data_IF_537555771269
#
_entry.id   IF_537555771269
#
_cell.length_a   1.000
_cell.length_b   1.000
_cell.length_c   1.000
_cell.angle_alpha   90.00
_cell.angle_beta   90.00
_cell.angle_gamma   90.00
#
_symmetry.space_group_name_H-M   'P 1'
#
loop_
_entity.id
_entity.type
_entity.pdbx_description
1 polymer ?
#
# COMPACT_ATOMS: atom_id res chain seq x y z
N UNK A 1 6.60 19.45 11.43
CA UNK A 1 6.64 18.23 10.90
C UNK A 1 5.52 17.86 10.71
N UNK A 2 5.37 17.20 9.40
CA UNK A 2 4.44 15.99 8.50
C UNK A 2 4.55 15.21 8.77
N UNK A 3 3.22 14.33 8.64
CA UNK A 3 4.19 12.78 8.37
C UNK A 3 2.82 12.27 7.50
N UNK A 4 3.10 11.17 6.06
CA UNK A 4 2.23 10.87 5.39
C UNK A 4 1.50 9.65 6.32
N UNK A 5 0.24 9.83 5.64
CA UNK A 5 -0.50 8.48 6.26
C UNK A 5 -1.97 8.33 5.49
N UNK A 6 -1.90 6.92 5.42
CA UNK A 6 -3.20 6.60 4.67
C UNK A 6 -4.33 7.20 4.08
N UNK A 7 -5.11 6.47 3.27
CA UNK A 7 -6.70 7.24 2.87
C UNK A 7 -7.75 7.51 4.10
N UNK A 8 -6.95 6.54 4.81
CA UNK A 8 -8.26 6.32 6.24
C UNK A 8 -7.81 7.17 7.30
N UNK A 9 -7.02 8.22 7.46
CA UNK A 9 -6.47 9.31 8.47
C UNK A 9 -7.09 10.63 7.98
N UNK A 10 -7.50 11.29 8.88
CA UNK A 10 -8.27 12.58 8.97
C UNK A 10 -6.70 13.94 8.54
N UNK A 11 -7.35 14.50 7.29
CA UNK A 11 -6.01 15.29 7.05
C UNK A 11 -5.89 16.58 8.24
N UNK A 12 -5.21 16.71 9.28
CA UNK A 12 -4.89 17.51 10.67
C UNK A 12 -3.64 17.65 10.31
N UNK A 13 -3.23 19.49 10.90
CA UNK A 13 -1.77 19.51 11.19
C UNK A 13 -0.60 18.29 11.77
N UNK A 14 -0.08 18.42 11.06
CA UNK A 14 1.40 17.65 11.68
C UNK A 14 0.48 16.12 10.64
N UNK A 15 -0.51 15.85 9.63
CA UNK A 15 -0.56 14.72 9.20
C UNK A 15 -1.04 15.10 7.84
N UNK A 16 -0.59 14.42 6.70
CA UNK A 16 -1.09 14.45 5.25
C UNK A 16 -1.26 13.20 5.17
N UNK A 17 -3.12 13.14 4.74
CA UNK A 17 -3.49 12.41 3.30
C UNK A 17 -3.43 12.75 2.57
N UNK A 18 -3.99 11.37 1.64
CA UNK A 18 -4.13 11.40 0.17
C UNK A 18 -5.11 12.27 -0.49
N UNK A 19 -5.32 13.64 -1.12
CA UNK A 19 -6.35 13.86 -1.76
C UNK A 19 -7.33 12.89 -2.02
N UNK A 20 -8.83 12.88 -2.01
CA UNK A 20 -9.55 12.30 -1.98
C UNK A 20 -10.72 12.14 -3.00
N UNK A 21 -10.92 13.28 -4.08
CA UNK A 21 -11.52 13.88 -4.73
C UNK A 21 -10.79 13.10 -6.55
N UNK A 22 -9.34 12.84 -6.66
CA UNK A 22 -8.57 12.65 -7.17
C UNK A 22 -8.35 10.96 -7.48
N UNK A 23 -7.35 10.64 -8.88
CA UNK A 23 -7.36 9.12 -8.82
C UNK A 23 -6.39 8.76 -7.78
N UNK A 24 -6.27 7.57 -7.20
CA UNK A 24 -5.52 7.13 -5.92
C UNK A 24 -4.73 5.75 -6.51
N UNK A 25 -5.34 5.02 -6.95
CA UNK A 25 -4.36 3.78 -7.13
C UNK A 25 -3.49 4.04 -8.15
N UNK A 26 -2.41 2.98 -8.67
CA UNK A 26 -1.48 2.81 -9.21
C UNK A 26 -1.96 2.16 -10.88
N UNK A 27 -3.04 1.36 -10.95
CA UNK A 27 -3.39 0.55 -12.00
C UNK A 27 -4.13 1.94 -12.69
N UNK A 28 -4.80 2.72 -11.95
CA UNK A 28 -5.79 4.01 -13.37
C UNK A 28 -4.30 5.26 -13.77
N UNK A 29 -3.58 4.69 -13.19
CA UNK A 29 -2.33 5.58 -13.53
C UNK A 29 -1.30 4.70 -14.70
N UNK A 30 -1.34 3.30 -14.56
CA UNK A 30 -0.84 2.91 -15.94
C UNK A 30 -1.59 2.39 -16.89
N UNK A 31 -2.74 1.88 -16.84
CA UNK A 31 -3.91 2.28 -18.00
C UNK A 31 -4.50 3.46 -18.34
N UNK A 32 -4.31 4.56 -17.69
CA UNK A 32 -4.77 5.71 -17.50
C UNK A 32 -3.88 6.68 -18.64
N UNK A 33 -4.00 7.83 -18.37
CA UNK A 33 -3.31 8.84 -18.58
C UNK A 33 -1.93 9.10 -17.73
N UNK A 34 -1.19 9.91 -17.75
CA UNK A 34 -0.38 10.12 -16.36
C UNK A 34 -0.98 11.34 -16.02
N UNK A 35 -0.76 11.43 -14.51
CA UNK A 35 -0.82 12.41 -13.55
C UNK A 35 -0.73 14.42 -14.18
N UNK A 36 -1.79 14.79 -14.22
CA UNK A 36 -1.80 16.12 -14.44
C UNK A 36 -1.73 17.20 -13.50
N UNK A 37 -2.76 16.94 -12.30
CA UNK A 37 -3.24 17.83 -11.84
C UNK A 37 -1.91 17.62 -10.50
N UNK A 38 -1.51 18.43 -9.20
CA UNK A 38 -0.59 18.94 -8.21
C UNK A 38 -0.76 17.73 -7.63
N UNK A 39 -2.13 17.42 -6.90
CA UNK A 39 -2.86 16.46 -6.60
C UNK A 39 -2.68 15.52 -6.92
N UNK A 40 -2.96 14.63 -8.39
CA UNK A 40 -2.65 13.29 -9.13
C UNK A 40 -1.63 12.78 -8.64
N UNK A 41 -0.57 14.23 -9.17
CA UNK A 41 1.22 13.82 -9.09
C UNK A 41 1.38 13.40 -7.21
N UNK A 42 0.92 13.80 -6.24
CA UNK A 42 0.87 13.45 -4.43
C UNK A 42 0.18 12.08 -4.65
N UNK A 43 -0.72 11.93 -5.16
CA UNK A 43 -1.40 11.05 -4.89
C UNK A 43 -0.75 9.48 -5.64
N UNK A 44 -0.51 9.93 -7.05
CA UNK A 44 0.28 8.75 -7.55
C UNK A 44 1.53 8.76 -6.85
N UNK A 45 3.03 9.48 -6.33
CA UNK A 45 4.03 9.40 -5.73
C UNK A 45 3.85 8.85 -4.29
N UNK A 46 2.16 9.09 -3.81
CA UNK A 46 1.82 8.26 -2.15
C UNK A 46 2.02 6.71 -2.69
N UNK A 47 0.82 6.74 -3.54
CA UNK A 47 0.27 4.62 -4.01
C UNK A 47 1.97 4.30 -4.42
N UNK A 48 2.79 4.96 -5.34
CA UNK A 48 4.01 4.59 -5.35
C UNK A 48 4.75 3.79 -4.26
N UNK A 49 4.88 4.96 -3.24
CA UNK A 49 6.14 4.74 -2.36
C UNK A 49 5.60 3.80 -1.51
N UNK A 50 3.91 4.17 -0.88
CA UNK A 50 2.91 2.43 -0.80
C UNK A 50 3.30 1.55 -1.46
N UNK A 51 2.99 1.06 -2.12
CA UNK A 51 2.87 0.10 -3.26
C UNK A 51 4.43 -0.94 -2.89
N UNK A 52 5.94 0.17 -2.76
CA UNK A 52 7.10 -0.26 -2.25
C UNK A 52 7.11 -0.85 -1.75
N UNK A 53 6.79 -0.51 -0.32
CA UNK A 53 6.68 -0.75 1.25
C UNK A 53 5.69 -2.01 1.37
N UNK A 54 4.70 -2.05 1.16
CA UNK A 54 3.85 -2.95 0.82
C UNK A 54 4.64 -4.78 0.13
N UNK A 55 4.96 -3.92 -1.01
CA UNK A 55 5.75 -5.51 -1.62
C UNK A 55 6.78 -5.83 -0.65
N UNK A 56 7.61 -5.24 -0.56
CA UNK A 56 8.87 -5.48 0.59
C UNK A 56 8.45 -6.37 1.64
N UNK A 57 7.36 -5.40 2.42
CA UNK A 57 6.82 -6.52 3.78
C UNK A 57 6.19 -8.03 3.02
N UNK A 58 5.49 -7.64 2.02
CA UNK A 58 4.97 -9.28 1.88
C UNK A 58 5.55 -10.21 1.11
N UNK A 59 6.96 -9.79 0.44
CA UNK A 59 8.01 -10.59 0.11
C UNK A 59 8.50 -11.14 1.77
N UNK A 60 8.75 -10.62 2.77
CA UNK A 60 9.34 -10.66 4.24
C UNK A 60 8.52 -11.92 4.34
N UNK A 61 7.01 -11.00 4.42
CA UNK A 61 5.74 -12.11 5.28
C UNK A 61 5.85 -13.60 4.41
N UNK A 62 6.05 -14.13 3.08
CA UNK A 62 5.62 -14.56 2.73
C UNK A 62 7.19 -16.01 2.83
N UNK A 63 7.91 -15.22 2.78
CA UNK A 63 9.53 -15.81 2.57
C UNK A 63 9.82 -16.97 4.50
N UNK A 64 9.12 -15.85 5.62
CA UNK A 64 9.35 -16.18 6.92
C UNK A 64 7.77 -16.73 7.37
N UNK A 65 7.75 -18.05 6.83
CA UNK A 65 6.51 -19.01 7.15
C UNK A 65 6.19 -18.22 9.12
N UNK A 66 7.11 -18.21 9.50
CA UNK A 66 6.97 -18.30 11.13
C UNK A 66 6.16 -16.68 11.59
N UNK A 67 6.19 -15.90 10.45
CA UNK A 67 5.64 -14.65 10.95
C UNK A 67 3.91 -14.97 11.14
N UNK A 68 3.63 -15.69 10.06
CA UNK A 68 1.93 -16.10 10.07
C UNK A 68 1.50 -17.46 10.94
N UNK A 69 2.91 -18.11 11.59
CA UNK A 69 2.13 -19.40 12.52
C UNK A 69 3.05 -18.69 14.12
N UNK A 70 2.26 -17.69 14.46
CA UNK A 70 3.33 -16.71 15.71
C UNK A 70 2.16 -17.14 16.51
N UNK A 71 1.59 -18.11 16.22
CA UNK A 71 0.00 -18.02 17.73
C UNK A 71 0.97 -18.64 19.05
N UNK A 72 0.50 -18.28 19.95
CA UNK A 72 1.62 -18.46 21.31
C UNK A 72 2.89 -17.96 22.40
N UNK A 73 3.79 -17.24 21.41
CA UNK A 73 4.29 -16.68 21.84
C UNK A 73 4.45 -15.39 22.09
N UNK A 74 4.81 -14.92 23.32
CA UNK A 74 4.79 -13.86 24.25
C UNK A 74 5.36 -12.94 23.75
N UNK A 75 5.05 -11.18 24.06
CA UNK A 75 5.07 -9.96 22.48
C UNK A 75 6.83 -10.32 23.00
N UNK A 76 7.53 -10.10 23.83
CA UNK A 76 8.89 -9.99 23.66
C UNK A 76 9.65 -11.18 22.79
N UNK A 77 9.20 -12.54 22.51
CA UNK A 77 10.06 -13.06 21.81
C UNK A 77 8.98 -13.02 20.27
N UNK A 78 7.80 -12.50 20.16
CA UNK A 78 6.98 -11.97 18.66
C UNK A 78 8.01 -11.06 18.31
N UNK A 79 8.18 -9.64 19.12
CA UNK A 79 9.22 -8.86 18.90
C UNK A 79 10.77 -9.38 18.14
N UNK A 80 11.58 -10.02 18.87
CA UNK A 80 12.68 -10.81 18.87
C UNK A 80 12.71 -11.41 17.17
N UNK A 81 11.11 -12.46 17.19
CA UNK A 81 11.34 -12.84 15.68
C UNK A 81 11.19 -11.96 14.67
N UNK A 82 10.72 -11.01 15.06
CA UNK A 82 10.60 -9.56 13.92
C UNK A 82 11.50 -9.01 13.66
N UNK A 83 12.53 -8.68 14.73
CA UNK A 83 13.16 -7.98 14.75
C UNK A 83 14.79 -8.93 13.72
N UNK A 84 14.80 -10.11 14.27
CA UNK A 84 15.95 -11.13 13.69
C UNK A 84 15.20 -11.30 11.86
N UNK A 85 14.13 -11.58 11.62
CA UNK A 85 13.86 -12.48 10.76
C UNK A 85 14.46 -10.73 9.90
N UNK A 86 13.21 -9.64 10.45
CA UNK A 86 14.24 -8.06 9.56
C UNK A 86 15.18 -8.38 9.40
N UNK A 87 16.30 -8.72 10.16
CA UNK A 87 17.80 -8.25 10.11
C UNK A 87 18.33 -9.64 9.26
N UNK A 88 17.60 -10.16 8.88
CA UNK A 88 18.10 -11.52 7.94
C UNK A 88 17.68 -11.54 6.77
N UNK A 89 16.60 -10.60 6.39
CA UNK A 89 15.99 -10.61 5.34
C UNK A 89 16.94 -9.33 4.71
N UNK A 90 17.35 -8.27 5.37
CA UNK A 90 18.01 -7.35 4.71
C UNK A 90 19.27 -7.19 4.60
N UNK A 91 20.07 -8.40 5.62
CA UNK A 91 21.72 -9.07 5.26
C UNK A 91 21.51 -9.91 4.01
N UNK A 92 20.28 -10.53 3.76
CA UNK A 92 20.52 -11.47 2.28
C UNK A 92 20.18 -10.60 1.35
N UNK A 93 19.37 -9.52 1.60
CA UNK A 93 18.83 -8.35 0.26
C UNK A 93 20.61 -7.86 0.18
N UNK A 94 20.94 -7.40 0.82
CA UNK A 94 22.40 -6.74 0.79
C UNK A 94 23.50 -7.47 0.01
N UNK A 95 23.53 -8.94 -0.05
CA UNK A 95 24.94 -9.83 0.10
C UNK A 95 24.90 -10.91 -0.90
N UNK A 96 23.77 -10.51 -1.86
CA UNK A 96 23.30 -11.62 -2.67
C UNK A 96 22.31 -10.76 -4.10
N UNK A 97 23.90 -10.83 -4.95
CA UNK A 97 23.31 -10.16 -6.27
C UNK A 97 22.08 -10.66 -7.12
N UNK A 98 21.67 -12.26 -6.93
CA UNK A 98 20.91 -12.71 -7.84
C UNK A 98 20.41 -13.46 -6.98
N UNK A 99 18.67 -13.13 -6.04
CA UNK A 99 17.43 -14.23 -5.79
C UNK A 99 16.22 -13.76 -6.87
N UNK A 100 16.41 -14.43 -7.96
CA UNK A 100 15.69 -14.61 -8.59
C UNK A 100 13.66 -14.51 -7.94
N UNK A 101 13.69 -14.86 -6.61
CA UNK A 101 12.68 -14.67 -6.04
C UNK A 101 12.44 -13.45 -5.64
N UNK A 102 13.01 -12.73 -5.78
CA UNK A 102 12.91 -10.97 -5.27
C UNK A 102 12.67 -9.98 -6.15
N UNK A 103 13.04 -10.64 -7.96
CA UNK A 103 12.54 -9.87 -9.47
C UNK A 103 10.89 -10.29 -9.29
N UNK A 104 11.06 -11.34 -8.98
CA UNK A 104 9.09 -11.53 -9.50
C UNK A 104 7.87 -10.48 -8.59
N UNK A 105 8.74 -9.71 -8.42
CA UNK A 105 8.08 -8.91 -6.29
C UNK A 105 8.39 -7.97 -6.55
N UNK A 106 9.23 -7.52 -7.14
CA UNK A 106 10.43 -5.76 -7.34
C UNK A 106 9.62 -5.42 -8.63
N UNK A 107 9.46 -6.21 -9.83
CA UNK A 107 8.86 -6.23 -11.11
C UNK A 107 7.31 -6.21 -11.29
N UNK A 108 6.78 -6.54 -10.41
CA UNK A 108 5.20 -6.52 -10.55
C UNK A 108 4.84 -4.87 -9.40
N UNK A 109 3.95 -4.21 -9.88
CA UNK A 109 3.89 -3.11 -9.71
C UNK A 109 2.11 -3.21 -8.82
N UNK A 110 1.82 -4.47 -9.34
CA UNK A 110 0.42 -5.13 -8.96
C UNK A 110 0.14 -6.41 -7.82
N UNK A 111 0.95 -6.48 -7.38
CA UNK A 111 1.24 -7.78 -6.70
C UNK A 111 0.83 -7.46 -5.06
N UNK A 112 -0.67 -8.01 -4.97
CA UNK A 112 -1.46 -8.18 -3.69
C UNK A 112 -1.59 -9.44 -3.53
N UNK A 113 -0.57 -9.35 -2.39
CA UNK A 113 -0.79 -10.89 -0.91
C UNK A 113 -2.14 -10.92 -1.23
N UNK A 114 -2.25 -12.72 -1.62
CA UNK A 114 -3.76 -13.49 -1.24
C UNK A 114 -4.55 -12.98 0.61
N UNK A 115 -3.61 -12.84 1.09
CA UNK A 115 -4.11 -12.34 3.10
C UNK A 115 -4.46 -10.49 3.09
N UNK A 116 -4.18 -9.81 1.94
CA UNK A 116 -4.39 -8.46 2.11
C UNK A 116 -5.62 -8.31 1.39
N UNK A 117 -6.18 -8.79 0.39
CA UNK A 117 -7.44 -8.96 -0.04
C UNK A 117 -8.80 -9.07 0.87
N UNK A 118 -8.24 -9.57 2.15
CA UNK A 118 -9.50 -9.57 3.26
C UNK A 118 -9.94 -8.12 3.84
N UNK A 119 -8.73 -7.13 3.76
CA UNK A 119 -8.93 -5.97 4.31
C UNK A 119 -9.52 -5.21 3.07
N UNK A 120 -9.19 -5.22 2.14
CA UNK A 120 -9.84 -4.76 0.86
C UNK A 120 -11.26 -4.55 0.01
N UNK A 121 -12.06 -5.41 0.84
CA UNK A 121 -13.62 -5.67 0.75
C UNK A 121 -14.56 -4.74 2.16
N UNK A 122 -14.04 -4.59 3.13
CA UNK A 122 -14.21 -3.29 4.07
C UNK A 122 -14.15 -1.76 3.42
N UNK A 123 -13.97 -1.63 2.36
CA UNK A 123 -14.35 -0.06 1.70
C UNK A 123 -15.65 -0.20 1.72
N UNK A 124 -16.51 1.26 2.06
CA UNK A 124 -17.54 1.05 1.93
C UNK A 124 -18.08 1.87 0.63
N UNK A 125 -18.38 0.90 -0.07
CA UNK A 125 -19.17 1.43 -1.60
C UNK A 125 -19.90 2.78 -1.65
N UNK A 126 -19.65 3.48 -1.79
CA UNK A 126 -20.92 4.42 -2.68
C UNK A 126 -21.39 5.49 -1.69
N UNK A 127 -21.51 6.80 -2.06
CA UNK A 127 -22.34 7.57 -2.42
C UNK A 127 -22.05 8.64 -3.81
N UNK A 128 -22.30 7.78 -5.06
CA UNK A 128 -22.57 8.69 -5.65
C UNK A 128 -24.17 9.15 -5.92
N UNK A 129 -23.93 10.55 -5.81
CA UNK A 129 -25.31 11.22 -5.76
C UNK A 129 -25.07 12.08 -7.19
N UNK A 130 -25.54 11.49 -8.01
CA UNK A 130 -26.47 11.84 -9.07
C UNK A 130 -27.30 12.53 -8.79
N UNK A 131 -27.00 14.40 -9.16
CA UNK A 131 -28.07 15.70 -8.85
C UNK A 131 -28.77 15.59 -10.84
N UNK A 132 -29.75 15.03 -10.69
CA UNK A 132 -30.56 15.66 -11.94
C UNK A 132 -31.03 16.97 -11.99
N UNK A 133 -30.20 17.43 -12.78
CA UNK A 133 -31.02 18.94 -12.78
C UNK A 133 -32.02 18.97 -14.16
N UNK A 134 -33.12 18.15 -14.38
CA UNK A 134 -33.81 18.61 -15.30
C UNK A 134 -35.11 19.61 -14.77
N UNK A 135 -34.86 20.37 -16.35
CA UNK A 135 -36.25 21.39 -16.45
C UNK A 135 -35.32 22.66 -16.35
N UNK A 136 -36.28 23.66 -17.01
CA UNK A 136 -36.88 23.34 -18.63
C UNK A 136 -36.95 25.18 -19.26
N UNK A 137 -37.16 25.00 -20.30
CA UNK A 137 -38.14 26.24 -21.50
C UNK A 137 -37.77 27.33 -20.88
N UNK A 138 -37.23 28.14 -21.80
CA UNK A 138 -37.69 29.30 -23.36
C UNK A 138 -36.83 29.37 -24.61
#
# INVERSE_FOLDING_TARGET
KYYLVDYGYPTQKGYISVYKEERYHLPDFQLGRSPVSPEEIFNYTHSSLRSVIERVFGVWKKKWKIIKTMLSYPFDRQFKIVAATMTLHNFIRKNTTQYCHFTEFDDNPTFVLEDELGDAQNEPEGSQTISQRKGREM
#
